data_IF_090292984753
#
_entry.id   IF_090292984753
#
_cell.length_a   1.000
_cell.length_b   1.000
_cell.length_c   1.000
_cell.angle_alpha   90.00
_cell.angle_beta   90.00
_cell.angle_gamma   90.00
#
_symmetry.space_group_name_H-M   'P 1'
#
loop_
_entity.id
_entity.type
_entity.pdbx_description
1 polymer ?
#
# COMPACT_ATOMS: atom_id res chain seq x y z
N UNK A 1 11.15 2.53 -13.18
CA UNK A 1 12.65 2.29 -12.40
C UNK A 1 13.16 1.71 -13.63
N UNK A 2 13.73 2.31 -14.24
CA UNK A 2 14.45 1.58 -15.69
C UNK A 2 15.89 1.56 -15.44
N UNK A 3 16.34 2.61 -15.57
CA UNK A 3 17.89 3.35 -14.88
C UNK A 3 18.22 2.64 -13.63
N UNK A 4 17.58 2.32 -12.56
CA UNK A 4 17.96 1.50 -11.74
C UNK A 4 18.55 -0.05 -12.04
N UNK A 5 17.26 -0.49 -12.71
CA UNK A 5 17.21 -2.08 -12.99
C UNK A 5 18.59 -2.26 -14.07
N UNK A 6 18.77 -0.75 -15.06
CA UNK A 6 19.70 -1.37 -16.05
C UNK A 6 21.40 -1.30 -15.34
N UNK A 7 21.45 -0.16 -13.99
CA UNK A 7 22.62 0.12 -13.46
C UNK A 7 23.03 -1.60 -12.22
N UNK A 8 21.47 -2.19 -11.62
CA UNK A 8 21.82 -2.90 -11.55
C UNK A 8 22.45 -4.25 -12.07
N UNK A 9 21.70 -4.61 -13.33
CA UNK A 9 22.03 -5.23 -14.53
C UNK A 9 23.66 -5.30 -14.74
N UNK A 10 24.11 -4.11 -14.87
CA UNK A 10 25.52 -4.11 -15.28
C UNK A 10 26.17 -3.99 -14.18
N UNK A 11 26.05 -3.58 -12.87
CA UNK A 11 27.23 -4.01 -11.82
C UNK A 11 27.03 -5.71 -11.33
N UNK A 12 25.59 -6.09 -11.22
CA UNK A 12 26.03 -7.44 -10.95
C UNK A 12 26.29 -8.37 -12.04
N UNK A 13 25.38 -8.39 -12.64
CA UNK A 13 25.97 -9.49 -14.28
C UNK A 13 27.30 -9.24 -15.33
N UNK A 14 27.43 -8.04 -15.31
CA UNK A 14 28.48 -7.64 -16.23
C UNK A 14 30.05 -7.04 -15.97
N UNK A 15 29.72 -6.43 -14.52
CA UNK A 15 31.06 -5.85 -13.90
C UNK A 15 31.50 -6.27 -12.37
N UNK A 16 30.78 -7.93 -12.27
CA UNK A 16 30.84 -8.75 -11.39
C UNK A 16 32.74 -9.10 -10.65
N UNK A 17 33.53 -9.30 -11.84
CA UNK A 17 34.82 -9.74 -12.01
C UNK A 17 35.51 -8.34 -12.16
N UNK A 18 35.33 -7.39 -12.54
CA UNK A 18 35.94 -5.98 -12.93
C UNK A 18 36.20 -4.79 -11.16
N UNK A 19 36.91 -5.17 -10.54
CA UNK A 19 37.09 -4.09 -9.56
C UNK A 19 36.54 -2.76 -9.78
N UNK A 20 37.59 -2.51 -10.72
CA UNK A 20 37.94 -0.99 -11.56
C UNK A 20 37.91 -1.11 -13.20
N UNK A 21 37.39 -1.18 -14.04
CA UNK A 21 36.80 -1.37 -15.26
C UNK A 21 37.94 -0.15 -15.92
N UNK A 22 38.60 0.42 -16.42
CA UNK A 22 38.67 1.41 -17.55
C UNK A 22 37.97 2.34 -18.41
N UNK A 23 37.65 3.03 -18.47
CA UNK A 23 36.45 4.24 -19.34
C UNK A 23 36.61 3.37 -20.45
N UNK A 24 37.41 3.09 -21.77
CA UNK A 24 37.29 2.34 -22.69
C UNK A 24 36.64 1.21 -22.73
N UNK A 25 37.33 0.11 -21.87
CA UNK A 25 36.81 -1.31 -21.30
C UNK A 25 35.37 -1.00 -20.91
N UNK A 26 34.64 -0.13 -20.09
CA UNK A 26 33.80 -0.14 -19.66
C UNK A 26 32.18 0.44 -20.95
N UNK A 27 33.01 1.39 -21.57
CA UNK A 27 32.35 1.63 -22.78
C UNK A 27 32.13 0.49 -24.07
N UNK A 28 33.29 -0.23 -23.90
CA UNK A 28 33.38 -1.61 -24.78
C UNK A 28 32.05 -2.58 -24.28
N UNK A 29 32.27 -2.86 -23.46
CA UNK A 29 31.25 -3.77 -22.31
C UNK A 29 29.59 -3.61 -22.33
N UNK A 30 29.95 -2.09 -22.51
CA UNK A 30 28.03 -1.69 -22.98
C UNK A 30 28.32 -1.66 -23.72
N UNK A 31 28.93 -1.30 -24.94
CA UNK A 31 28.36 -1.41 -26.18
C UNK A 31 28.00 -2.67 -27.34
N UNK A 32 28.81 -3.42 -26.32
CA UNK A 32 29.04 -5.24 -27.05
C UNK A 32 27.99 -6.46 -26.29
N UNK A 33 27.75 -5.91 -24.92
CA UNK A 33 27.18 -7.13 -24.15
C UNK A 33 25.63 -6.67 -23.29
N UNK A 34 25.96 -5.09 -23.03
CA UNK A 34 24.37 -5.06 -22.51
C UNK A 34 23.66 -4.08 -23.16
N UNK A 35 23.85 -3.34 -24.57
CA UNK A 35 23.21 -2.86 -25.11
C UNK A 35 22.66 -3.80 -26.20
N UNK A 36 22.95 -4.69 -26.69
CA UNK A 36 22.56 -5.61 -27.32
C UNK A 36 21.69 -6.51 -26.82
N UNK A 37 22.04 -6.95 -25.36
CA UNK A 37 20.74 -7.76 -24.41
C UNK A 37 19.67 -6.63 -23.67
N UNK A 38 19.73 -5.65 -23.57
CA UNK A 38 19.00 -4.90 -23.57
C UNK A 38 17.87 -4.33 -24.81
N UNK A 39 18.65 -4.58 -26.23
CA UNK A 39 17.72 -4.39 -27.24
C UNK A 39 16.54 -5.87 -27.52
N UNK A 40 17.28 -6.68 -27.42
CA UNK A 40 16.63 -7.80 -27.52
C UNK A 40 15.49 -8.04 -26.59
N UNK A 41 15.35 -7.86 -25.12
CA UNK A 41 14.56 -7.39 -24.26
C UNK A 41 13.68 -6.39 -24.71
N UNK A 42 14.02 -5.73 -25.54
CA UNK A 42 13.32 -4.25 -25.63
C UNK A 42 11.91 -4.84 -26.64
N UNK A 43 12.69 -5.74 -27.88
CA UNK A 43 12.17 -5.98 -29.05
C UNK A 43 10.79 -7.22 -27.96
N UNK A 44 10.57 -7.56 -27.33
CA UNK A 44 9.26 -7.95 -26.68
C UNK A 44 8.50 -7.19 -26.33
N UNK A 45 8.75 -5.93 -26.28
CA UNK A 45 7.41 -4.73 -26.29
C UNK A 45 7.19 -4.53 -28.36
N UNK A 46 7.72 -4.52 -28.95
CA UNK A 46 7.60 -4.49 -30.23
C UNK A 46 5.80 -5.11 -30.92
N UNK A 47 5.23 -4.50 -31.33
CA UNK A 47 3.91 -5.51 -31.66
C UNK A 47 4.28 -6.75 -32.59
N UNK A 48 5.23 -6.53 -33.40
CA UNK A 48 5.46 -7.36 -34.50
C UNK A 48 6.25 -8.65 -34.10
N UNK A 49 7.21 -8.31 -32.55
CA UNK A 49 7.65 -9.69 -31.94
C UNK A 49 6.56 -10.97 -31.48
N UNK A 50 7.16 -11.98 -32.28
CA UNK A 50 6.16 -13.33 -32.11
C UNK A 50 5.16 -12.50 -33.15
N UNK A 51 5.06 -12.53 -34.04
CA UNK A 51 3.80 -12.79 -35.21
C UNK A 51 3.30 -14.13 -35.19
N UNK A 52 1.68 -14.31 -34.80
CA UNK A 52 1.48 -15.27 -34.90
C UNK A 52 1.18 -16.19 -33.47
N UNK A 53 1.80 -15.24 -32.54
CA UNK A 53 1.39 -15.81 -31.14
C UNK A 53 0.53 -14.54 -30.41
N UNK A 54 -0.27 -14.60 -29.56
CA UNK A 54 -1.22 -14.15 -28.60
C UNK A 54 0.36 -13.35 -27.65
N UNK A 55 0.47 -11.28 -27.58
CA UNK A 55 1.16 -11.12 -26.84
C UNK A 55 1.40 -12.20 -25.48
N UNK A 56 2.74 -11.53 -24.68
CA UNK A 56 2.42 -11.61 -23.55
C UNK A 56 2.26 -10.50 -22.64
N UNK A 57 1.53 -10.88 -21.58
CA UNK A 57 1.24 -9.80 -20.79
C UNK A 57 2.08 -9.30 -19.32
N UNK A 58 2.07 -8.19 -19.81
CA UNK A 58 3.10 -7.25 -18.87
C UNK A 58 3.20 -7.90 -17.04
N UNK A 59 4.26 -7.74 -16.87
CA UNK A 59 4.18 -8.09 -15.32
C UNK A 59 3.36 -7.50 -14.79
N UNK A 60 2.79 -6.13 -14.57
CA UNK A 60 2.09 -5.20 -14.67
C UNK A 60 0.23 -5.99 -14.42
N UNK A 61 0.14 -6.14 -15.90
CA UNK A 61 -1.06 -7.14 -16.61
C UNK A 61 -1.41 -8.41 -16.00
N UNK A 62 -0.31 -8.68 -15.56
CA UNK A 62 -0.38 -10.44 -14.99
C UNK A 62 -1.26 -10.40 -13.67
N UNK A 63 -0.33 -8.85 -12.94
CA UNK A 63 -0.87 -8.71 -11.63
C UNK A 63 -2.24 -8.03 -11.21
N UNK A 64 -2.25 -7.12 -11.88
CA UNK A 64 -3.65 -6.47 -12.27
C UNK A 64 -4.57 -7.65 -12.54
N UNK A 65 -4.71 -8.51 -13.42
CA UNK A 65 -6.14 -9.46 -13.68
C UNK A 65 -5.69 -10.30 -12.86
N UNK A 66 -4.66 -10.79 -11.97
CA UNK A 66 -4.60 -11.39 -10.94
C UNK A 66 -6.06 -10.88 -9.51
N UNK A 67 -5.25 -9.76 -9.46
CA UNK A 67 -6.01 -8.77 -8.23
C UNK A 67 -7.35 -8.70 -9.04
N UNK A 68 -7.76 -8.14 -9.58
CA UNK A 68 -9.05 -8.13 -10.29
C UNK A 68 -10.48 -9.75 -10.34
N UNK A 69 -9.43 -10.68 -10.90
CA UNK A 69 -10.01 -12.16 -10.58
C UNK A 69 -10.38 -12.04 -9.02
N UNK A 70 -9.75 -11.93 -8.10
CA UNK A 70 -9.27 -12.23 -6.53
C UNK A 70 -10.55 -10.93 -6.13
N UNK A 71 -10.71 -9.53 -7.10
CA UNK A 71 -11.66 -8.80 -5.97
C UNK A 71 -13.15 -9.15 -6.71
N UNK A 72 -13.34 -9.49 -7.96
CA UNK A 72 -14.39 -9.55 -8.37
C UNK A 72 -15.43 -11.34 -7.67
N UNK A 73 -14.51 -12.16 -7.12
CA UNK A 73 -14.82 -12.92 -6.90
C UNK A 73 -15.52 -12.95 -4.98
N UNK A 74 -15.25 -11.48 -4.53
CA UNK A 74 -15.49 -11.23 -3.28
C UNK A 74 -17.01 -10.26 -2.75
N UNK A 75 -17.36 -10.99 -1.59
CA UNK A 75 -18.54 -10.39 -1.24
C UNK A 75 -19.04 -9.15 -1.12
N UNK A 76 -19.96 -8.42 -1.70
CA UNK A 76 -19.97 -7.22 -0.97
C UNK A 76 -20.57 -6.84 0.45
N UNK A 77 -20.12 -5.93 0.87
CA UNK A 77 -20.34 -5.93 2.36
C UNK A 77 -22.15 -5.21 2.36
N UNK A 78 -22.50 -4.92 3.79
CA UNK A 78 -23.89 -4.02 3.65
C UNK A 78 -23.95 -2.58 3.64
N UNK A 79 -22.44 -1.98 3.93
CA UNK A 79 -22.56 -0.65 3.38
C UNK A 79 -22.42 -0.11 2.22
N UNK A 80 -23.29 0.58 1.91
CA UNK A 80 -23.39 1.60 0.48
C UNK A 80 -21.86 2.27 0.24
N UNK A 81 -21.13 2.53 -0.95
CA UNK A 81 -20.15 3.64 -1.25
C UNK A 81 -20.58 3.94 -2.39
N UNK A 82 -20.30 5.33 -2.71
CA UNK A 82 -19.80 5.98 -3.99
C UNK A 82 -18.62 5.43 -4.78
N UNK A 83 -19.15 4.71 -5.90
CA UNK A 83 -18.53 4.80 -6.90
C UNK A 83 -18.14 5.23 -8.07
N UNK A 84 -17.58 5.79 -8.72
CA UNK A 84 -17.63 6.56 -10.11
C UNK A 84 -16.80 5.72 -10.73
N UNK A 85 -16.89 4.31 -11.47
CA UNK A 85 -16.01 4.30 -12.51
C UNK A 85 -15.99 4.84 -14.10
N UNK A 86 -16.55 6.20 -14.27
CA UNK A 86 -15.50 7.13 -15.04
C UNK A 86 -14.32 7.47 -14.47
N UNK A 87 -14.36 8.10 -13.20
CA UNK A 87 -13.08 8.75 -12.45
C UNK A 87 -12.27 7.27 -12.01
N UNK A 88 -12.84 6.23 -11.91
CA UNK A 88 -12.16 4.86 -11.82
C UNK A 88 -11.86 5.46 -9.94
N UNK A 89 -12.92 5.86 -9.19
CA UNK A 89 -12.97 6.02 -7.68
C UNK A 89 -13.88 5.70 -7.08
N UNK A 90 -13.75 4.98 -5.68
CA UNK A 90 -14.75 4.80 -4.72
C UNK A 90 -14.29 5.40 -3.47
N UNK A 91 -15.32 5.15 -2.54
CA UNK A 91 -15.14 6.24 -1.40
C UNK A 91 -14.78 5.36 -0.51
N UNK A 92 -14.74 4.20 -0.61
CA UNK A 92 -14.18 2.60 0.24
C UNK A 92 -13.21 2.69 0.75
N UNK A 93 -11.99 3.77 0.55
CA UNK A 93 -10.52 3.61 1.26
C UNK A 93 -9.53 2.65 0.66
N UNK A 94 -10.30 1.32 0.07
CA UNK A 94 -9.35 0.54 -0.08
C UNK A 94 -8.64 0.72 -1.01
N UNK A 95 -9.04 1.52 -2.18
CA UNK A 95 -8.12 1.91 -3.49
C UNK A 95 -7.00 2.82 -3.03
N UNK A 96 -6.64 3.08 -2.07
CA UNK A 96 -5.47 3.70 -1.75
C UNK A 96 -4.35 2.85 -1.10
N UNK A 97 -4.75 1.66 -0.99
CA UNK A 97 -4.10 0.51 -0.31
C UNK A 97 -3.67 -0.54 -1.37
N UNK A 98 -4.19 -0.36 -2.45
CA UNK A 98 -4.06 -1.90 -3.88
C UNK A 98 -3.37 -0.85 -4.57
N UNK A 99 -2.00 -1.31 -4.92
CA UNK A 99 -1.00 -1.09 -5.72
C UNK A 99 -1.86 -0.84 -7.44
N UNK A 100 -2.91 -2.02 -7.82
CA UNK A 100 -3.46 -1.27 -8.90
C UNK A 100 -4.75 -0.77 -8.88
N UNK A 101 -5.21 0.29 -7.63
CA UNK A 101 -6.16 1.25 -7.44
C UNK A 101 -7.41 0.70 -7.84
N UNK A 102 -7.12 -0.30 -7.63
CA UNK A 102 -9.29 -2.19 -7.47
C UNK A 102 -9.71 -1.87 -6.14
N UNK A 103 -10.87 -1.95 -5.87
CA UNK A 103 -11.31 -2.18 -5.22
C UNK A 103 -12.83 -2.78 -5.69
N UNK A 104 -13.15 -3.77 -4.65
CA UNK A 104 -14.30 -4.62 -4.76
C UNK A 104 -15.80 -3.93 -5.56
N UNK A 105 -15.82 -2.68 -4.73
CA UNK A 105 -16.77 -2.10 -5.24
C UNK A 105 -16.54 -1.29 -6.61
N UNK A 106 -15.54 -1.31 -7.15
CA UNK A 106 -15.17 -1.12 -8.51
C UNK A 106 -15.29 -2.34 -9.22
N UNK A 107 -14.89 -3.05 -9.36
CA UNK A 107 -14.63 -4.00 -9.92
C UNK A 107 -16.05 -4.75 -10.58
N UNK A 108 -16.68 -5.03 -9.16
CA UNK A 108 -18.10 -5.27 -9.26
C UNK A 108 -19.26 -4.34 -10.20
N UNK A 109 -18.49 -3.12 -10.31
CA UNK A 109 -19.48 -1.52 -10.50
C UNK A 109 -19.84 -2.25 -11.70
N UNK A 110 -18.38 -3.02 -12.96
CA UNK A 110 -18.42 -3.31 -14.21
C UNK A 110 -18.78 -4.51 -14.44
N UNK A 111 -19.58 -5.09 -15.62
CA UNK A 111 -19.31 -5.75 -16.06
C UNK A 111 -17.67 -6.94 -16.34
N UNK A 112 -17.91 -8.24 -16.28
CA UNK A 112 -16.72 -9.18 -16.21
C UNK A 112 -16.02 -8.76 -17.32
N UNK A 113 -14.66 -8.51 -18.20
CA UNK A 113 -14.16 -7.78 -18.65
C UNK A 113 -13.65 -9.10 -19.61
N UNK A 114 -13.70 -8.47 -20.81
CA UNK A 114 -13.40 -9.36 -22.20
C UNK A 114 -11.50 -9.73 -21.60
N UNK A 115 -11.15 -10.90 -21.82
CA UNK A 115 -9.47 -11.26 -22.11
C UNK A 115 -9.10 -10.05 -22.41
N UNK A 116 -9.23 -9.48 -23.83
CA UNK A 116 -8.53 -8.31 -24.40
C UNK A 116 -8.29 -7.23 -23.55
N UNK A 117 -9.16 -6.76 -22.48
CA UNK A 117 -9.11 -6.01 -21.42
C UNK A 117 -7.72 -6.14 -21.14
N UNK A 118 -7.24 -6.71 -20.70
CA UNK A 118 -6.03 -7.60 -19.96
C UNK A 118 -4.66 -7.31 -20.62
N UNK A 119 -4.53 -7.68 -21.67
CA UNK A 119 -3.62 -6.94 -23.22
C UNK A 119 -3.85 -5.92 -23.17
N UNK A 120 -4.79 -4.89 -23.07
CA UNK A 120 -4.44 -3.59 -23.70
C UNK A 120 -4.98 -2.31 -22.13
N UNK A 121 -4.53 -3.28 -20.88
CA UNK A 121 -5.08 -2.33 -20.16
C UNK A 121 -3.59 -1.43 -19.93
N UNK A 122 -3.61 -0.09 -19.88
CA UNK A 122 -2.58 0.66 -19.41
C UNK A 122 -2.96 1.59 -17.85
N UNK A 123 -2.09 1.80 -17.14
CA UNK A 123 -2.31 2.77 -15.53
C UNK A 123 -1.87 4.03 -16.35
N UNK A 124 -3.20 4.59 -16.09
CA UNK A 124 -2.68 6.22 -16.10
C UNK A 124 -2.28 6.59 -14.61
N UNK A 125 -1.60 8.01 -14.93
CA UNK A 125 -0.92 8.24 -13.73
C UNK A 125 -2.10 9.61 -13.11
N UNK A 126 -2.92 10.27 -13.84
CA UNK A 126 -4.12 10.95 -14.22
C UNK A 126 -5.39 10.55 -13.63
N UNK A 127 -6.83 10.80 -13.25
CA UNK A 127 -8.07 10.20 -13.48
C UNK A 127 -8.50 10.41 -14.44
N UNK A 128 -9.00 9.40 -15.77
CA UNK A 128 -9.35 8.20 -14.62
C UNK A 128 -8.14 7.92 -14.86
N UNK A 129 -7.97 6.67 -13.98
CA UNK A 129 -6.71 6.00 -13.81
C UNK A 129 -6.61 4.71 -14.86
N UNK A 130 -7.80 4.43 -14.98
CA UNK A 130 -8.10 3.25 -16.13
C UNK A 130 -9.44 4.01 -17.28
N UNK A 131 -9.03 3.38 -18.45
CA UNK A 131 -9.70 4.10 -19.46
C UNK A 131 -9.99 3.21 -20.62
N UNK A 132 -10.92 2.32 -20.94
CA UNK A 132 -10.90 1.36 -21.50
C UNK A 132 -12.55 1.08 -22.40
N UNK A 133 -12.67 0.91 -24.09
CA UNK A 133 -13.84 1.18 -24.52
C UNK A 133 -14.57 -0.50 -24.12
N UNK A 134 -13.38 -1.22 -24.18
CA UNK A 134 -14.42 -2.46 -23.42
C UNK A 134 -14.58 -2.51 -22.04
N UNK A 135 -14.52 -1.61 -20.97
CA UNK A 135 -14.93 -1.42 -19.93
C UNK A 135 -16.57 -0.53 -20.22
N UNK A 136 -17.72 -1.78 -19.46
CA UNK A 136 -19.17 -1.90 -19.69
C UNK A 136 -19.43 -1.67 -18.51
N UNK A 137 -20.28 -0.69 -17.52
CA UNK A 137 -20.76 -0.69 -16.49
C UNK A 137 -21.81 -2.14 -16.29
N UNK A 138 -22.11 -2.15 -15.31
CA UNK A 138 -23.31 -3.45 -14.71
C UNK A 138 -24.18 -3.37 -15.74
N UNK A 139 -24.88 -2.32 -16.28
CA UNK A 139 -26.27 -2.22 -16.98
C UNK A 139 -26.18 -2.14 -18.95
N UNK A 140 -24.82 -2.78 -18.80
CA UNK A 140 -24.09 -2.83 -20.22
C UNK A 140 -23.90 -1.47 -20.92
N UNK A 141 -24.30 -0.46 -20.61
CA UNK A 141 -23.82 0.64 -20.40
C UNK A 141 -22.59 0.84 -21.12
N UNK A 142 -21.50 1.65 -22.32
CA UNK A 142 -20.40 2.11 -22.15
C UNK A 142 -20.44 2.92 -21.51
N UNK A 143 -19.16 3.22 -20.86
CA UNK A 143 -18.16 4.01 -19.79
C UNK A 143 -18.35 5.36 -20.12
N UNK A 144 -18.92 6.37 -20.09
CA UNK A 144 -19.14 7.76 -20.66
C UNK A 144 -17.18 8.27 -20.62
N UNK A 145 -17.20 8.41 -21.78
CA UNK A 145 -15.68 9.16 -22.26
C UNK A 145 -15.54 10.36 -21.28
N UNK A 146 -14.63 10.60 -20.50
CA UNK A 146 -14.28 12.05 -20.05
C UNK A 146 -13.49 13.19 -21.09
N UNK A 147 -14.40 13.83 -21.88
CA UNK A 147 -13.33 14.58 -22.55
C UNK A 147 -12.19 15.32 -21.76
N UNK A 148 -10.76 15.08 -22.43
CA UNK A 148 -9.96 15.38 -21.47
C UNK A 148 -9.26 16.70 -22.70
N UNK A 149 -9.64 17.89 -22.38
CA UNK A 149 -9.24 19.09 -23.23
C UNK A 149 -7.73 19.33 -22.59
N UNK A 150 -7.30 18.97 -21.41
CA UNK A 150 -5.78 19.47 -21.52
C UNK A 150 -4.96 18.59 -20.53
N UNK A 151 -5.00 17.42 -20.36
CA UNK A 151 -4.20 16.79 -19.41
C UNK A 151 -2.67 16.17 -20.00
N UNK A 152 -1.60 16.41 -19.75
CA UNK A 152 -0.39 15.86 -19.88
C UNK A 152 -0.63 15.08 -20.37
N UNK A 153 0.50 14.72 -21.78
CA UNK A 153 0.66 13.47 -22.81
C UNK A 153 1.07 12.46 -21.77
N UNK A 154 0.20 11.61 -21.31
CA UNK A 154 0.97 10.58 -20.81
C UNK A 154 1.61 9.19 -21.46
N UNK A 155 2.07 9.93 -22.16
CA UNK A 155 2.73 8.55 -23.49
C UNK A 155 1.51 7.35 -24.03
N UNK A 156 0.60 7.79 -23.87
CA UNK A 156 -0.31 6.70 -24.20
C UNK A 156 -0.26 6.87 -26.30
N UNK A 157 0.11 5.50 -26.82
CA UNK A 157 0.27 5.97 -28.08
C UNK A 157 -0.90 6.53 -29.23
N UNK A 158 -0.63 7.93 -29.61
CA UNK A 158 -1.55 8.39 -30.44
C UNK A 158 -1.96 7.93 -31.15
N UNK A 159 -2.96 6.80 -31.59
CA UNK A 159 -4.06 6.08 -32.38
C UNK A 159 -5.29 7.02 -32.57
N UNK A 160 -5.45 8.22 -31.66
CA UNK A 160 -7.14 8.10 -32.25
C UNK A 160 -7.44 9.93 -31.83
N UNK A 161 -6.04 10.42 -31.60
CA UNK A 161 -6.43 11.90 -32.22
C UNK A 161 -6.34 12.54 -33.40
N UNK A 162 -7.33 12.88 -34.50
CA UNK A 162 -7.48 13.40 -35.60
C UNK A 162 -6.63 14.59 -35.53
N UNK A 163 -4.87 14.70 -36.15
CA UNK A 163 -4.48 15.64 -36.62
C UNK A 163 -5.20 16.90 -36.97
N UNK A 164 -5.15 18.03 -35.97
CA UNK A 164 -5.42 19.56 -35.97
C UNK A 164 -3.93 20.35 -35.77
N UNK A 165 -3.55 20.39 -37.40
CA UNK A 165 -2.44 21.43 -37.16
C UNK A 165 -2.60 22.47 -36.69
N UNK A 166 -1.66 23.16 -35.22
CA UNK A 166 -1.26 23.89 -34.14
C UNK A 166 -0.15 24.75 -35.14
N UNK A 167 0.45 25.08 -35.97
CA UNK A 167 1.16 26.14 -36.61
C UNK A 167 1.59 26.73 -34.86
N UNK A 168 3.00 26.54 -34.56
CA UNK A 168 4.02 27.08 -33.28
C UNK A 168 4.87 27.90 -34.20
N UNK A 169 4.86 29.30 -34.14
CA UNK A 169 5.82 30.18 -34.78
C UNK A 169 6.79 30.18 -32.85
N UNK A 170 7.80 29.64 -33.61
CA UNK A 170 9.01 29.66 -32.32
C UNK A 170 9.64 31.33 -32.11
N UNK A 171 10.05 31.67 -31.24
CA UNK A 171 10.64 33.10 -30.70
C UNK A 171 12.41 32.83 -30.97
N UNK A 172 13.06 34.21 -30.95
CA UNK A 172 14.17 34.07 -31.97
C UNK A 172 15.37 33.90 -30.43
N UNK A 173 16.30 32.94 -30.47
CA UNK A 173 17.22 32.77 -29.93
C UNK A 173 17.92 34.35 -29.60
N UNK A 174 17.81 34.63 -28.18
CA UNK A 174 19.33 35.79 -28.47
C UNK A 174 19.05 36.63 -26.31
N UNK A 175 19.29 35.39 -25.81
CA UNK A 175 19.19 35.90 -24.53
C UNK A 175 20.39 35.29 -23.96
N UNK A 176 22.02 36.13 -23.95
CA UNK A 176 23.02 35.73 -23.25
C UNK A 176 23.22 35.49 -21.80
N UNK A 177 22.78 34.24 -21.33
CA UNK A 177 23.46 33.76 -19.75
C UNK A 177 24.69 34.00 -19.25
N UNK A 178 25.11 35.10 -17.88
CA UNK A 178 25.99 35.32 -17.35
C UNK A 178 26.75 33.63 -16.97
N UNK A 179 27.86 33.91 -17.35
CA UNK A 179 28.82 32.72 -16.46
C UNK A 179 29.34 32.83 -14.82
N UNK A 180 29.21 32.07 -14.12
CA UNK A 180 29.03 32.08 -13.24
C UNK A 180 30.51 31.87 -12.44
N UNK A 181 31.66 31.70 -11.76
CA UNK A 181 32.74 31.54 -11.48
C UNK A 181 33.48 30.19 -10.77
N UNK A 182 34.33 30.26 -11.44
CA UNK A 182 34.98 28.48 -10.54
C UNK A 182 35.37 28.81 -9.19
N UNK A 183 35.42 27.83 -8.25
CA UNK A 183 36.09 27.83 -7.16
C UNK A 183 36.76 26.55 -6.73
N UNK A 184 38.03 26.18 -6.84
CA UNK A 184 38.89 24.99 -6.32
C UNK A 184 38.83 24.82 -4.73
N UNK A 185 39.75 24.07 -4.34
CA UNK A 185 39.34 23.22 -3.68
C UNK A 185 39.81 22.74 -2.09
N UNK A 186 39.39 22.73 -1.28
CA UNK A 186 39.35 22.08 0.34
C UNK A 186 39.77 21.00 0.55
N UNK A 187 41.27 19.75 0.83
CA UNK A 187 41.49 18.96 1.47
C UNK A 187 40.19 18.77 3.12
N UNK A 188 40.67 17.35 2.68
CA UNK A 188 40.96 16.55 4.41
C UNK A 188 40.02 16.84 4.92
N UNK A 189 39.19 14.86 4.91
CA UNK A 189 38.65 14.53 6.01
C UNK A 189 38.85 12.69 5.35
N UNK A 190 39.77 12.04 5.92
CA UNK A 190 39.86 10.63 5.58
C UNK A 190 38.96 9.81 7.05
N UNK A 191 37.93 8.97 6.89
CA UNK A 191 37.45 8.25 7.77
C UNK A 191 37.21 6.68 6.78
N UNK A 192 37.79 5.67 7.01
CA UNK A 192 38.15 4.34 7.42
C UNK A 192 36.53 3.81 6.77
N UNK A 193 36.86 2.62 5.67
CA UNK A 193 35.68 2.19 5.24
C UNK A 193 36.18 0.48 5.97
N UNK A 194 37.12 0.02 6.90
CA UNK A 194 38.04 -0.84 6.75
C UNK A 194 37.10 -1.57 8.11
N UNK A 195 36.24 -1.06 8.77
CA UNK A 195 35.76 -1.15 10.14
C UNK A 195 34.58 -1.88 10.19
N UNK A 196 33.92 -2.01 8.51
CA UNK A 196 32.82 -2.60 8.41
C UNK A 196 32.76 -4.05 8.52
N UNK A 197 34.21 -4.37 7.99
CA UNK A 197 33.89 -5.62 7.10
C UNK A 197 34.85 -6.89 8.54
N UNK A 198 34.86 -5.96 9.34
CA UNK A 198 35.80 -6.87 10.78
C UNK A 198 34.75 -7.62 11.65
N UNK A 199 33.05 -7.43 11.55
CA UNK A 199 32.62 -8.08 12.74
C UNK A 199 31.62 -8.74 12.49
N UNK A 200 31.08 -9.17 10.56
CA UNK A 200 30.98 -10.45 9.94
C UNK A 200 31.23 -12.08 10.27
N UNK A 201 32.43 -11.96 10.84
CA UNK A 201 32.95 -13.61 10.35
C UNK A 201 33.81 -14.28 11.33
N UNK A 202 33.20 -15.39 11.81
CA UNK A 202 33.29 -16.41 12.56
C UNK A 202 32.36 -16.85 13.83
N UNK A 203 31.64 -18.18 13.63
CA UNK A 203 32.16 -19.53 12.68
C UNK A 203 31.19 -20.29 13.00
N UNK A 204 31.39 -21.76 13.17
CA UNK A 204 30.48 -22.28 11.70
C UNK A 204 29.47 -23.44 12.41
N UNK A 205 28.83 -24.18 10.98
CA UNK A 205 27.95 -24.85 11.04
C UNK A 205 26.69 -25.65 11.43
N UNK A 206 25.93 -25.68 10.54
CA UNK A 206 24.75 -26.92 11.29
C UNK A 206 23.42 -26.21 11.60
N UNK A 207 22.27 -26.15 11.28
CA UNK A 207 20.99 -26.63 10.91
C UNK A 207 20.10 -25.74 9.83
N UNK A 208 19.14 -26.75 9.17
CA UNK A 208 18.12 -26.00 8.44
C UNK A 208 17.31 -25.52 9.30
N UNK A 209 16.83 -24.25 8.44
CA UNK A 209 15.55 -23.20 8.20
C UNK A 209 15.30 -22.06 7.41
N UNK A 210 14.37 -21.47 6.84
CA UNK A 210 13.91 -20.76 5.56
C UNK A 210 13.57 -19.48 6.59
N UNK A 211 14.61 -18.79 5.91
CA UNK A 211 14.60 -17.50 6.19
C UNK A 211 14.64 -16.82 5.28
N UNK A 212 13.95 -16.21 4.26
CA UNK A 212 13.37 -15.77 3.78
C UNK A 212 11.80 -14.71 4.01
N UNK A 213 12.27 -13.56 4.82
CA UNK A 213 11.97 -12.63 5.48
C UNK A 213 12.16 -11.13 4.23
N UNK A 214 11.18 -11.80 3.09
CA UNK A 214 11.22 -10.34 2.39
C UNK A 214 10.12 -10.18 3.34
N UNK A 215 9.91 -8.43 3.11
CA UNK A 215 8.53 -8.29 3.38
C UNK A 215 7.35 -8.15 2.73
N UNK A 216 6.65 -9.38 2.81
CA UNK A 216 5.41 -9.42 1.63
C UNK A 216 4.48 -7.44 2.76
N UNK A 217 3.99 -7.39 1.20
CA UNK A 217 3.70 -6.21 0.78
C UNK A 217 2.21 -6.32 1.94
N UNK A 218 1.85 -5.37 2.90
CA UNK A 218 1.27 -5.88 4.15
C UNK A 218 -0.05 -5.92 3.75
N UNK A 219 -1.12 -6.83 3.51
CA UNK A 219 -2.41 -7.32 2.32
C UNK A 219 -3.37 -6.30 3.29
N UNK A 220 -3.60 -4.82 2.91
CA UNK A 220 -4.62 -3.65 3.31
C UNK A 220 -6.07 -4.39 3.29
N UNK A 221 -6.17 -5.96 2.52
CA UNK A 221 -7.66 -6.70 2.80
C UNK A 221 -7.81 -7.21 3.76
N UNK A 222 -6.30 -8.28 4.83
CA UNK A 222 -6.89 -8.83 6.15
C UNK A 222 -6.74 -7.76 7.08
N UNK A 223 -6.25 -6.61 7.28
CA UNK A 223 -7.24 -6.22 7.71
C UNK A 223 -8.53 -5.54 8.15
N UNK A 224 -9.44 -5.83 7.41
CA UNK A 224 -10.56 -5.25 7.42
C UNK A 224 -11.50 -6.29 7.70
N UNK A 225 -11.25 -7.62 7.29
CA UNK A 225 -12.00 -8.86 7.66
C UNK A 225 -11.49 -9.10 9.27
N UNK A 226 -10.80 -8.64 9.65
CA UNK A 226 -9.95 -8.53 10.88
C UNK A 226 -10.93 -7.48 12.07
N UNK A 227 -10.60 -6.27 11.51
CA UNK A 227 -12.05 -5.38 12.17
C UNK A 227 -13.20 -5.35 11.87
N UNK A 228 -13.62 -6.41 11.04
CA UNK A 228 -15.19 -6.37 11.30
C UNK A 228 -15.60 -7.56 12.50
N UNK A 229 -14.62 -8.62 11.78
CA UNK A 229 -14.75 -9.88 13.03
C UNK A 229 -14.11 -9.51 14.65
N UNK A 230 -13.47 -8.25 14.92
CA UNK A 230 -13.50 -7.52 15.96
C UNK A 230 -14.35 -6.85 16.62
N UNK A 231 -15.51 -5.77 15.67
CA UNK A 231 -16.18 -5.07 15.77
C UNK A 231 -17.33 -6.42 16.53
N UNK A 232 -17.96 -6.97 15.89
CA UNK A 232 -18.77 -8.60 15.73
C UNK A 232 -18.61 -9.28 17.41
N UNK A 233 -17.43 -9.57 17.98
CA UNK A 233 -16.76 -9.79 18.71
C UNK A 233 -16.81 -9.03 20.03
N UNK A 234 -16.89 -7.63 20.18
CA UNK A 234 -16.94 -7.04 20.81
C UNK A 234 -18.67 -6.23 21.18
N UNK A 235 -19.16 -6.43 20.12
CA UNK A 235 -20.77 -6.35 20.38
C UNK A 235 -21.11 -7.48 21.17
N UNK A 236 -20.88 -8.25 20.64
CA UNK A 236 -21.19 -9.66 21.36
C UNK A 236 -20.46 -9.83 23.12
N UNK A 237 -19.74 -9.73 23.33
CA UNK A 237 -19.21 -9.24 24.54
C UNK A 237 -19.80 -8.00 25.57
N UNK A 238 -20.40 -6.84 25.22
CA UNK A 238 -21.09 -5.73 25.44
C UNK A 238 -22.56 -6.54 25.79
N UNK A 239 -22.82 -7.37 25.45
CA UNK A 239 -24.22 -7.82 25.46
C UNK A 239 -24.16 -8.95 26.75
N UNK A 240 -23.19 -9.78 26.76
CA UNK A 240 -22.79 -10.79 27.99
C UNK A 240 -22.78 -10.07 28.71
N UNK A 241 -21.94 -8.86 28.80
CA UNK A 241 -21.35 -7.96 30.03
C UNK A 241 -22.95 -7.42 30.70
N UNK A 242 -23.55 -6.98 29.71
CA UNK A 242 -24.88 -6.35 29.98
C UNK A 242 -26.04 -7.64 31.07
N UNK A 243 -25.60 -8.86 30.62
CA UNK A 243 -26.52 -9.72 31.40
C UNK A 243 -25.65 -9.87 32.08
N UNK A 244 -24.35 -10.07 32.65
CA UNK A 244 -23.71 -10.37 33.80
C UNK A 244 -23.93 -9.41 34.97
N UNK A 245 -23.92 -8.08 34.21
CA UNK A 245 -24.28 -7.24 35.29
C UNK A 245 -25.44 -6.61 36.06
N UNK A 246 -27.06 -7.66 35.24
CA UNK A 246 -28.17 -7.35 35.36
C UNK A 246 -28.60 -9.10 36.36
N UNK A 247 -27.36 -9.87 35.78
CA UNK A 247 -27.39 -11.02 37.18
C UNK A 247 -27.21 -10.80 38.66
N UNK A 248 -26.02 -9.56 38.44
CA UNK A 248 -25.28 -9.50 39.87
C UNK A 248 -26.10 -8.46 40.46
N UNK A 249 -26.92 -7.79 39.87
CA UNK A 249 -28.03 -6.84 40.39
C UNK A 249 -29.12 -7.38 41.40
N UNK A 250 -29.36 -8.77 40.69
CA UNK A 250 -30.56 -9.22 40.78
C UNK A 250 -30.16 -10.57 42.70
N UNK A 251 -28.87 -10.81 42.48
CA UNK A 251 -28.41 -11.29 43.57
C UNK A 251 -27.88 -9.96 44.64
N UNK A 252 -27.64 -8.64 44.27
CA UNK A 252 -27.64 -7.85 45.19
C UNK A 252 -29.01 -7.17 46.09
N UNK A 253 -30.26 -7.49 45.36
CA UNK A 253 -31.63 -7.03 45.92
C UNK A 253 -32.07 -8.32 46.89
N UNK A 254 -31.29 -9.52 46.77
CA UNK A 254 -31.20 -10.72 47.72
C UNK A 254 -30.30 -10.95 48.69
N UNK A 255 -29.46 -10.32 49.16
CA UNK A 255 -28.10 -10.78 49.76
C UNK A 255 -27.81 -11.81 50.78
N UNK A 256 -29.21 -12.11 51.69
CA UNK A 256 -29.30 -13.28 52.33
C UNK A 256 -29.05 -14.83 51.54
N UNK A 257 -29.27 -14.91 50.52
CA UNK A 257 -29.51 -16.24 49.50
C UNK A 257 -27.97 -15.78 49.04
N UNK A 258 -27.42 -14.60 48.61
CA UNK A 258 -26.36 -14.33 47.44
C UNK A 258 -24.72 -14.54 48.48
N UNK A 259 -24.85 -14.09 49.83
CA UNK A 259 -23.90 -13.67 50.44
C UNK A 259 -22.90 -14.59 50.22
N UNK A 260 -22.38 -15.94 49.93
CA UNK A 260 -21.39 -16.11 49.82
C UNK A 260 -20.86 -15.98 48.28
N UNK A 261 -21.92 -15.85 47.51
CA UNK A 261 -21.33 -15.53 46.17
C UNK A 261 -20.57 -14.25 45.69
N UNK A 262 -21.40 -13.40 46.79
CA UNK A 262 -21.15 -11.61 46.96
C UNK A 262 -19.66 -11.65 47.30
N UNK A 263 -19.53 -12.85 48.38
CA UNK A 263 -18.15 -12.10 48.98
C UNK A 263 -16.83 -12.56 48.34
N UNK A 264 -17.26 -13.94 47.29
CA UNK A 264 -16.41 -14.45 46.13
C UNK A 264 -16.42 -13.62 45.00
N UNK A 265 -17.60 -13.13 44.73
CA UNK A 265 -16.97 -11.72 43.59
C UNK A 265 -16.13 -10.81 44.55
N UNK A 266 -16.36 -10.43 45.14
CA UNK A 266 -15.76 -8.82 46.21
C UNK A 266 -14.24 -9.80 46.14
N UNK A 267 -13.51 -10.91 46.36
CA UNK A 267 -12.52 -11.28 46.65
C UNK A 267 -11.89 -11.15 45.58
N UNK A 268 -12.84 -11.55 44.11
CA UNK A 268 -12.05 -11.45 42.76
C UNK A 268 -11.91 -9.97 41.89
N UNK A 269 -12.91 -9.25 42.76
CA UNK A 269 -13.15 -7.78 42.24
C UNK A 269 -13.58 -7.86 41.17
N UNK A 270 -14.50 -8.89 41.13
CA UNK A 270 -15.48 -8.62 39.32
C UNK A 270 -16.16 -7.28 38.61
N UNK A 271 -15.48 -7.45 37.66
CA UNK A 271 -15.99 -5.89 37.19
C UNK A 271 -15.10 -4.66 37.40
N UNK A 272 -13.78 -5.07 38.08
CA UNK A 272 -12.92 -3.84 38.14
C UNK A 272 -12.58 -3.17 36.91
N UNK A 273 -12.08 -4.03 35.75
CA UNK A 273 -11.06 -3.43 34.83
C UNK A 273 -12.39 -3.14 33.78
N UNK A 274 -13.73 -3.00 33.81
CA UNK A 274 -14.58 -2.78 33.40
C UNK A 274 -14.90 -1.45 33.49
N UNK A 275 -15.06 -0.72 35.21
CA UNK A 275 -14.91 0.36 35.95
C UNK A 275 -13.76 0.60 35.60
N UNK A 276 -12.60 0.71 35.80
CA UNK A 276 -11.28 0.98 35.10
C UNK A 276 -11.41 2.05 34.30
N UNK A 277 -12.17 0.27 33.08
CA UNK A 277 -12.24 1.68 30.88
C UNK A 277 -12.87 2.42 31.72
N UNK A 278 -14.22 2.28 32.34
CA UNK A 278 -14.79 3.53 32.15
C UNK A 278 -14.78 4.91 33.03
N UNK A 279 -13.66 5.12 34.22
CA UNK A 279 -13.10 5.67 34.72
C UNK A 279 -12.01 6.27 33.57
N UNK A 280 -11.50 5.90 33.01
CA UNK A 280 -10.22 6.05 32.07
C UNK A 280 -11.06 6.59 30.77
N UNK A 281 -12.01 5.92 30.56
CA UNK A 281 -12.94 6.31 29.06
C UNK A 281 -13.44 8.35 29.53
N UNK A 282 -14.05 8.19 30.92
CA UNK A 282 -14.53 9.72 31.49
C UNK A 282 -13.97 10.71 31.23
N UNK A 283 -12.69 10.52 31.97
CA UNK A 283 -11.41 11.11 32.46
C UNK A 283 -10.73 11.15 31.00
N UNK A 284 -10.62 10.72 29.85
CA UNK A 284 -10.43 11.29 28.92
C UNK A 284 -10.98 12.47 27.99
N UNK A 285 -12.34 12.00 28.16
CA UNK A 285 -13.50 12.62 27.57
C UNK A 285 -13.54 14.01 28.51
N UNK A 286 -13.39 14.20 29.85
CA UNK A 286 -13.25 15.73 30.39
C UNK A 286 -11.24 16.34 29.73
N UNK A 287 -10.81 15.46 29.90
CA UNK A 287 -9.91 16.52 29.70
C UNK A 287 -8.80 16.59 28.31
N UNK A 288 -9.56 15.85 27.51
CA UNK A 288 -9.28 15.41 26.23
C UNK A 288 -8.13 15.17 26.26
N UNK A 289 -7.23 14.34 27.34
CA UNK A 289 -5.93 13.74 27.00
C UNK A 289 -5.68 12.53 26.85
N UNK A 290 -5.19 12.00 25.47
CA UNK A 290 -5.03 10.25 25.71
C UNK A 290 -3.85 9.86 26.24
N UNK A 291 -3.20 10.75 26.89
CA UNK A 291 -1.97 10.02 27.51
C UNK A 291 -1.84 11.22 29.01
N UNK A 292 -1.73 10.57 29.85
CA UNK A 292 -1.46 11.37 31.58
C UNK A 292 -0.13 11.88 31.43
N UNK A 293 0.87 11.09 30.51
CA UNK A 293 2.31 11.32 30.67
C UNK A 293 2.90 11.44 29.63
N UNK A 294 4.17 11.84 28.93
CA UNK A 294 4.60 12.08 27.47
C UNK A 294 5.12 10.43 27.55
N UNK A 295 5.90 9.51 28.21
CA UNK A 295 6.60 8.74 28.74
C UNK A 295 5.93 7.77 29.75
N UNK A 296 6.13 6.31 29.47
CA UNK A 296 5.85 5.42 30.32
C UNK A 296 6.72 4.55 31.42
N UNK A 297 6.46 5.72 32.46
CA UNK A 297 7.73 5.23 33.78
C UNK A 297 7.36 3.45 34.43
N UNK A 298 8.21 3.39 33.86
CA UNK A 298 8.73 1.56 34.67
C UNK A 298 7.95 1.36 36.05
N UNK A 299 6.88 0.99 35.72
CA UNK A 299 6.17 0.55 36.96
C UNK A 299 4.80 1.04 37.08
N UNK A 300 4.74 2.52 36.66
CA UNK A 300 3.38 2.99 37.08
C UNK A 300 2.14 2.02 36.00
N UNK A 301 1.84 0.97 36.73
CA UNK A 301 0.57 0.30 35.99
C UNK A 301 -0.38 0.71 35.78
N UNK A 302 -0.51 2.12 36.51
CA UNK A 302 -2.19 3.13 36.08
C UNK A 302 -1.68 3.90 35.22
N UNK A 303 -0.97 3.76 34.74
CA UNK A 303 -0.61 4.73 33.42
C UNK A 303 -0.41 3.90 31.95
N UNK A 304 0.42 2.76 32.65
CA UNK A 304 -0.05 1.49 31.48
C UNK A 304 -1.33 1.41 31.05
N UNK A 305 -2.32 1.14 31.98
CA UNK A 305 -3.57 0.71 31.51
C UNK A 305 -4.19 1.92 31.04
N UNK A 306 -4.42 2.80 31.47
CA UNK A 306 -5.53 4.28 31.16
C UNK A 306 -4.70 4.61 29.54
N UNK A 307 -4.00 4.40 29.13
CA UNK A 307 -3.11 4.64 27.93
C UNK A 307 -3.68 3.30 27.11
N UNK A 308 -3.31 1.92 27.87
CA UNK A 308 -3.47 0.75 26.89
C UNK A 308 -5.83 1.03 26.66
N UNK A 309 -6.59 1.64 27.11
CA UNK A 309 -7.99 1.58 27.76
C UNK A 309 -8.22 2.91 26.75
N UNK A 310 -7.85 3.83 26.44
CA UNK A 310 -7.73 5.30 25.67
C UNK A 310 -6.91 5.41 23.90
N UNK A 311 -6.22 4.40 23.99
CA UNK A 311 -5.38 4.85 22.67
C UNK A 311 -6.68 4.18 21.43
N UNK A 312 -6.62 5.63 20.63
CA UNK A 312 -7.24 4.87 19.56
C UNK A 312 -8.73 5.55 19.80
N UNK A 313 -9.10 5.68 21.31
CA UNK A 313 -10.58 6.49 21.51
C UNK A 313 -10.74 7.56 20.72
N UNK A 314 -11.41 8.01 19.79
CA UNK A 314 -11.82 9.40 19.30
C UNK A 314 -13.40 9.26 19.85
N UNK A 315 -14.00 10.75 20.26
CA UNK A 315 -14.83 11.23 20.33
C UNK A 315 -15.68 11.12 19.39
N UNK A 316 -16.69 10.72 19.59
CA UNK A 316 -17.82 10.55 18.45
C UNK A 316 -18.86 11.49 18.79
N UNK A 317 -19.16 12.64 18.70
CA UNK A 317 -20.16 13.52 19.25
C UNK A 317 -21.27 12.66 18.25
#
# INVERSE_FOLDING_TARGET
MAVENFWRNLKHETLHHLLHPRLDQFIFLIATDVLPHFVSKMQIFEPDFRRGRAPELTPFQVAFKRNWKKLAARELGTLTYNTNVQCWTCTCGQQKYNPYINCKHLVQAVQPPLPRLFTEVVRRRVIPFYHHPLLKLKDGSPVPALEFTRSISNGDPMHDIPSTTATTTAPPRGAKRKRAVARQPSSDDGADEDTVNQLLGAAPSRSASPSARSSSPVVADEYDEDMDQTIEWTKKRIIELRAGADMLEKQVIHPRESKIGLKAQRAVNVGKDVADLQQDMRHAMQTGKIRQTTWAQKGNKASARYSRNVMGYQHIE
#
